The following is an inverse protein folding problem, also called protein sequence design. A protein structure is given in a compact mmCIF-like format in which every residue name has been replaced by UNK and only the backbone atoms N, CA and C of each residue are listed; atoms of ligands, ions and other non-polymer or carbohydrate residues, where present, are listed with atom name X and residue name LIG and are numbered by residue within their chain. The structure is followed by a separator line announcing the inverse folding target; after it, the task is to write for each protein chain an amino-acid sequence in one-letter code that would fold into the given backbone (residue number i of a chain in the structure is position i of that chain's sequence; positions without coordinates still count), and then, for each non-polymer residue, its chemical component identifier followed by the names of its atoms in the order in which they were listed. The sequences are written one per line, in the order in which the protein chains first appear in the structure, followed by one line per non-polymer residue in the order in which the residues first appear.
data_IF_602123275342
#
_entry.id   IF_602123275342
#
_cell.length_a   1.000
_cell.length_b   1.000
_cell.length_c   1.000
_cell.angle_alpha   90.00
_cell.angle_beta   90.00
_cell.angle_gamma   90.00
#
_symmetry.space_group_name_H-M   'P 1'
#
loop_
_entity.id
_entity.type
_entity.pdbx_description
1 polymer ?
#
# COMPACT_ATOMS: atom_id res chain seq x y z
N UNK A 1 22.81 -14.75 5.48
CA UNK A 1 22.31 -14.66 4.03
C UNK A 1 20.50 -14.10 4.56
N UNK A 2 19.85 -14.66 5.49
CA UNK A 2 18.28 -14.14 5.98
C UNK A 2 17.87 -12.59 5.70
N UNK A 3 19.11 -12.11 6.34
CA UNK A 3 18.82 -10.72 6.60
C UNK A 3 18.87 -9.29 5.65
N UNK A 4 19.52 -9.89 4.28
CA UNK A 4 19.93 -9.22 3.16
C UNK A 4 18.53 -9.75 2.39
N UNK A 5 17.76 -10.94 2.31
CA UNK A 5 16.29 -10.82 1.74
C UNK A 5 15.05 -10.07 2.26
N UNK A 6 15.47 -10.25 3.62
CA UNK A 6 14.62 -9.02 4.38
C UNK A 6 14.88 -7.61 3.99
N UNK A 7 16.12 -6.92 4.31
CA UNK A 7 16.43 -5.42 4.17
C UNK A 7 15.71 -5.64 2.08
N UNK A 8 15.92 -6.14 1.51
CA UNK A 8 15.54 -5.77 -0.11
C UNK A 8 14.22 -6.04 0.31
N UNK A 9 13.43 -6.78 1.00
CA UNK A 9 12.09 -6.83 1.10
C UNK A 9 11.74 -5.71 1.59
N UNK A 10 12.01 -4.77 2.78
CA UNK A 10 11.71 -3.44 3.41
C UNK A 10 11.95 -2.32 2.65
N UNK A 11 13.14 -2.39 1.57
CA UNK A 11 12.75 -1.45 0.10
C UNK A 11 12.06 -1.42 -0.84
N UNK A 12 11.36 -2.52 -1.02
CA UNK A 12 9.98 -2.71 -2.03
C UNK A 12 8.77 -1.85 -0.91
N UNK A 13 8.83 -2.32 0.22
CA UNK A 13 7.67 -1.90 1.10
C UNK A 13 7.79 -0.14 0.37
N UNK A 14 9.17 0.44 0.82
CA UNK A 14 9.36 2.14 0.86
C UNK A 14 9.21 2.32 -0.52
N UNK A 15 9.13 1.46 -1.34
CA UNK A 15 9.10 2.24 -2.71
C UNK A 15 7.91 2.75 -3.24
N UNK A 16 7.18 1.32 -3.03
CA UNK A 16 5.93 1.29 -2.96
C UNK A 16 4.98 2.20 -2.15
N UNK A 17 5.72 2.69 -1.00
CA UNK A 17 4.69 3.94 -0.23
C UNK A 17 4.62 4.99 -1.05
N UNK A 18 6.77 5.36 -1.61
CA UNK A 18 6.32 6.05 -2.42
C UNK A 18 6.08 6.11 -3.50
N UNK A 19 5.52 5.51 -4.25
CA UNK A 19 5.02 5.33 -5.79
C UNK A 19 3.35 5.96 -5.22
N UNK A 20 2.83 5.24 -3.85
CA UNK A 20 1.29 5.26 -4.18
C UNK A 20 1.07 6.84 -3.24
N UNK A 21 2.35 7.40 -2.43
CA UNK A 21 1.56 8.85 -1.87
C UNK A 21 1.60 9.97 -2.57
N UNK A 22 2.10 10.45 -4.12
CA UNK A 22 1.74 11.46 -5.39
C UNK A 22 0.05 11.10 -5.77
N UNK A 23 -0.22 9.49 -5.90
CA UNK A 23 -1.80 9.73 -6.43
C UNK A 23 -2.72 9.82 -5.39
N UNK A 24 -2.28 9.14 -3.82
CA UNK A 24 -3.13 9.90 -3.03
C UNK A 24 -3.33 11.36 -2.87
N UNK A 25 -2.33 12.32 -2.86
CA UNK A 25 -2.41 13.68 -2.78
C UNK A 25 -3.00 14.10 -4.07
N UNK A 26 -3.21 13.59 -5.95
CA UNK A 26 -3.71 14.14 -6.42
C UNK A 26 -5.27 13.58 -6.29
N UNK A 27 -5.33 12.57 -6.24
CA UNK A 27 -7.00 11.91 -6.37
C UNK A 27 -7.82 12.26 -5.10
N UNK A 28 -7.16 12.46 -3.88
CA UNK A 28 -8.05 13.02 -2.76
C UNK A 28 -7.85 14.39 -2.22
N UNK A 29 -7.20 14.94 -2.85
CA UNK A 29 -6.48 16.46 -2.30
C UNK A 29 -6.35 16.52 -1.41
N UNK A 30 -5.01 15.33 -0.32
CA UNK A 30 -4.65 15.21 0.78
C UNK A 30 -3.15 16.20 0.71
N UNK A 31 -2.72 16.73 1.67
CA UNK A 31 -1.36 17.22 1.72
C UNK A 31 -0.13 15.80 1.67
N UNK A 32 0.91 15.36 2.15
CA UNK A 32 1.67 14.38 2.21
C UNK A 32 1.37 13.74 3.10
N UNK A 33 1.64 14.33 4.47
CA UNK A 33 1.36 14.17 6.28
C UNK A 33 -0.50 13.22 5.92
N UNK A 34 -1.19 13.90 5.25
CA UNK A 34 -2.51 13.60 5.64
C UNK A 34 -2.59 12.08 4.14
N UNK A 35 -1.66 11.84 3.47
CA UNK A 35 -1.55 10.72 2.50
C UNK A 35 -0.67 9.53 3.41
N UNK A 36 -0.02 9.86 4.13
CA UNK A 36 1.10 9.12 4.74
C UNK A 36 0.15 8.87 5.75
N UNK A 37 -0.93 9.41 6.52
CA UNK A 37 -1.90 8.86 7.61
C UNK A 37 -3.00 7.90 6.66
N UNK A 38 -3.20 8.55 5.75
CA UNK A 38 -4.23 7.69 5.01
C UNK A 38 -4.15 6.05 4.68
N UNK A 39 -2.85 5.80 4.38
CA UNK A 39 -2.02 4.71 3.84
C UNK A 39 -1.43 4.00 5.12
N UNK A 40 -1.04 4.75 6.39
CA UNK A 40 -0.31 3.89 6.83
C UNK A 40 -1.89 3.57 8.10
N UNK A 41 -2.80 3.99 7.83
CA UNK A 41 -4.11 3.27 8.85
C UNK A 41 -4.41 2.37 7.91
N UNK A 42 -4.14 1.58 6.74
CA UNK A 42 -4.96 0.64 6.09
C UNK A 42 -4.53 -0.82 6.54
N UNK A 43 -5.52 -1.43 6.73
CA UNK A 43 -5.59 -2.80 6.46
C UNK A 43 -4.32 -3.30 5.23
N UNK A 44 -4.72 -2.33 4.05
CA UNK A 44 -3.75 -2.61 2.77
C UNK A 44 -2.52 -2.54 3.01
N UNK A 45 -1.89 -1.39 3.77
CA UNK A 45 -0.76 -1.28 4.46
C UNK A 45 0.05 -2.12 5.42
N UNK A 46 -1.04 -2.66 6.30
CA UNK A 46 -0.75 -4.11 6.72
C UNK A 46 -0.60 -5.26 6.27
N UNK A 47 -1.02 -5.39 5.33
CA UNK A 47 -0.66 -6.74 4.44
C UNK A 47 0.22 -6.25 3.09
N UNK A 48 0.73 -4.97 2.78
CA UNK A 48 1.77 -4.88 1.93
C UNK A 48 3.39 -4.77 2.76
N UNK A 49 3.40 -4.48 4.29
CA UNK A 49 4.21 -4.62 5.05
C UNK A 49 4.33 -6.64 5.43
N UNK A 50 3.17 -7.42 4.89
CA UNK A 50 3.28 -9.08 4.85
C UNK A 50 3.98 -9.60 3.55
N UNK A 51 5.20 -10.07 3.81
CA UNK A 51 5.52 -10.30 2.24
C UNK A 51 4.88 -12.01 1.55
N UNK A 52 4.43 -12.30 2.49
CA UNK A 52 3.30 -13.76 2.30
C UNK A 52 1.72 -13.55 1.39
N UNK A 53 1.98 -12.25 1.53
CA UNK A 53 0.12 -11.78 0.67
C UNK A 53 0.42 -11.66 -0.50
N UNK A 54 1.98 -11.33 -1.01
CA UNK A 54 2.08 -10.88 -2.45
C UNK A 54 1.48 -9.51 -2.90
N UNK A 55 0.67 -8.83 -1.87
CA UNK A 55 0.49 -7.40 -2.22
C UNK A 55 1.21 -6.62 -3.30
N UNK A 56 2.45 -6.25 -2.34
CA UNK A 56 3.41 -5.77 -3.15
C UNK A 56 4.08 -6.07 -4.63
N UNK A 57 3.25 -6.86 -5.52
CA UNK A 57 3.75 -7.03 -6.55
C UNK A 57 2.53 -5.88 -7.64
N UNK A 58 1.62 -5.58 -6.50
CA UNK A 58 0.50 -4.73 -7.20
C UNK A 58 1.20 -3.21 -7.48
N UNK A 59 0.38 -3.26 -8.41
CA UNK A 59 0.69 -1.57 -9.21
C UNK A 59 0.31 -0.23 -8.24
N UNK A 60 1.38 0.78 -8.52
CA UNK A 60 0.45 2.04 -7.56
C UNK A 60 -0.44 2.89 -7.77
N UNK A 61 -1.07 2.44 -9.17
CA UNK A 61 -2.51 2.61 -9.06
C UNK A 61 -3.35 1.63 -8.75
N UNK A 62 -3.24 0.20 -8.77
CA UNK A 62 -4.22 -0.48 -7.81
C UNK A 62 -4.02 -0.69 -6.39
N UNK A 63 -2.99 -0.75 -5.82
CA UNK A 63 -2.39 -0.25 -4.44
C UNK A 63 -3.35 1.04 -4.24
N UNK A 64 -3.76 2.28 -4.67
CA UNK A 64 -4.33 3.55 -4.42
C UNK A 64 -5.68 3.14 -4.41
N UNK A 65 -6.31 3.03 -5.66
CA UNK A 65 -7.42 2.29 -6.03
C UNK A 65 -7.83 1.02 -4.34
N UNK A 66 -7.52 0.19 -4.26
CA UNK A 66 -7.32 -0.75 -3.18
C UNK A 66 -7.77 0.16 -1.76
N UNK A 67 -6.85 1.17 -1.77
CA UNK A 67 -6.87 1.64 -0.30
C UNK A 67 -7.90 2.98 -0.06
N UNK A 68 -8.30 3.35 -0.80
CA UNK A 68 -9.47 4.16 -1.50
C UNK A 68 -10.62 3.27 -1.29
N UNK A 69 -10.66 2.22 -1.85
CA UNK A 69 -12.12 1.26 -1.57
C UNK A 69 -12.28 0.61 -0.22
N UNK A 70 -11.44 0.28 0.36
CA UNK A 70 -10.86 -0.20 1.77
C UNK A 70 -11.62 0.99 2.32
N UNK A 71 -11.03 2.47 2.40
CA UNK A 71 -11.63 3.79 3.26
C UNK A 71 -13.26 3.93 3.17
N UNK A 72 -13.76 3.65 1.76
CA UNK A 72 -14.98 4.00 1.38
C UNK A 72 -15.98 3.18 2.27
N UNK A 73 -15.63 1.36 2.25
CA UNK A 73 -16.29 0.09 2.08
C UNK A 73 -16.69 0.09 3.61
N UNK A 74 -15.40 0.13 4.24
CA UNK A 74 -14.83 -0.74 5.43
C UNK A 74 -14.01 -2.08 5.29
N UNK A 75 -13.69 -2.24 4.11
CA UNK A 75 -13.62 -3.73 4.41
C UNK A 75 -12.33 -3.76 3.04
N UNK A 76 -11.39 -4.41 2.55
CA UNK A 76 -10.35 -4.59 2.26
C UNK A 76 -10.83 -5.71 0.91
N UNK A 77 -10.38 -6.06 -0.24
CA UNK A 77 -10.96 -6.87 -0.96
C UNK A 77 -10.03 -6.91 -1.91
N UNK A 78 -9.00 -8.06 -2.04
CA UNK A 78 -8.27 -7.77 -2.78
C UNK A 78 -8.68 -8.72 -4.79
N UNK A 79 -7.92 -8.33 -5.11
CA UNK A 79 -8.57 -8.86 -6.76
C UNK A 79 -7.89 -10.04 -7.02
N UNK A 80 -7.70 -10.59 -6.38
CA UNK A 80 -6.90 -12.14 -6.44
C UNK A 80 -7.21 -13.68 -5.37
N UNK A 81 -8.49 -12.73 -4.94
CA UNK A 81 -8.97 -14.01 -3.56
C UNK A 81 -10.56 -14.05 -3.81
N UNK A 82 -10.89 -14.16 -5.14
CA UNK A 82 -12.59 -14.40 -5.71
C UNK A 82 -12.40 -15.95 -6.45
#
# INVERSE_FOLDING_TARGET
MKEMEKIAFDMIVVLKVQSVIPLLMERKHLSFKQALRYLYASELYQMLENEATKVWHYSPMMLCTLVEKEKTSGQLILPDHV
#
